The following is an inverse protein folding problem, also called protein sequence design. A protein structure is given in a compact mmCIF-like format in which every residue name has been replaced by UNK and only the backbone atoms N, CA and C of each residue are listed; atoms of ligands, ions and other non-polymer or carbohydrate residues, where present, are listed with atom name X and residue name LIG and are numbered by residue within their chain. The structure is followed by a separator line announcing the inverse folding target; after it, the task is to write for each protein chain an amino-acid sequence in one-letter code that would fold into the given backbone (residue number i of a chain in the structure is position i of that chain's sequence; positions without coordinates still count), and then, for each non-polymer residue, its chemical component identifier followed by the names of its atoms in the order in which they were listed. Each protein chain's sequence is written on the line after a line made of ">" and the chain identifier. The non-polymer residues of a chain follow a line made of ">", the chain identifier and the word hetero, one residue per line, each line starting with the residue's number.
data_IF_522063152539
#
_entry.id   IF_522063152539
#
_cell.length_a   1.000
_cell.length_b   1.000
_cell.length_c   1.000
_cell.angle_alpha   90.00
_cell.angle_beta   90.00
_cell.angle_gamma   90.00
#
_symmetry.space_group_name_H-M   'P 1'
#
loop_
_entity.id
_entity.type
_entity.pdbx_description
1 polymer ?
#
# COMPACT_ATOMS: atom_id res chain seq x y z
N UNK A 1 27.21 -11.26 -27.55
CA UNK A 1 26.84 -10.36 -26.66
C UNK A 1 27.21 -9.48 -26.27
N UNK A 2 28.62 -9.30 -26.44
CA UNK A 2 29.43 -8.07 -25.98
C UNK A 2 29.47 -7.20 -27.78
N UNK A 3 28.85 -7.98 -28.56
CA UNK A 3 29.26 -6.87 -30.31
C UNK A 3 27.81 -6.03 -30.32
N UNK A 4 27.00 -6.17 -29.32
CA UNK A 4 26.29 -4.84 -29.44
C UNK A 4 26.09 -4.28 -28.48
N UNK A 5 26.79 -3.97 -27.41
CA UNK A 5 26.98 -2.75 -26.55
C UNK A 5 28.14 -1.51 -27.58
N UNK A 6 28.72 -2.12 -28.31
CA UNK A 6 29.94 -0.76 -28.69
C UNK A 6 29.02 0.13 -29.61
N UNK A 7 27.89 -0.19 -30.44
CA UNK A 7 27.30 0.68 -31.05
C UNK A 7 26.90 1.72 -30.34
N UNK A 8 26.44 1.84 -28.89
CA UNK A 8 26.47 3.50 -28.77
C UNK A 8 27.67 4.29 -28.01
N UNK A 9 28.53 3.81 -28.02
CA UNK A 9 29.93 4.37 -27.79
C UNK A 9 31.10 5.07 -28.84
N UNK A 10 30.38 4.94 -30.33
CA UNK A 10 31.05 5.16 -31.64
C UNK A 10 30.23 6.21 -32.19
N UNK A 11 30.15 8.06 -31.41
CA UNK A 11 30.20 9.26 -32.13
C UNK A 11 31.31 9.73 -32.54
N UNK A 12 32.36 8.53 -32.89
CA UNK A 12 33.69 9.47 -33.68
C UNK A 12 32.72 10.77 -34.80
N UNK A 13 33.56 11.36 -34.47
CA UNK A 13 32.72 12.62 -35.56
C UNK A 13 33.12 12.15 -36.86
N UNK A 14 31.31 11.80 -37.52
CA UNK A 14 31.23 11.53 -38.58
C UNK A 14 31.24 12.89 -39.40
N UNK A 15 32.83 13.37 -40.21
CA UNK A 15 32.58 14.21 -40.96
C UNK A 15 31.61 13.66 -42.07
N UNK A 16 30.27 14.83 -42.32
CA UNK A 16 29.62 15.31 -42.88
C UNK A 16 30.14 15.64 -44.07
N UNK A 17 30.03 14.58 -45.04
CA UNK A 17 30.21 14.04 -46.76
C UNK A 17 29.08 14.38 -47.30
N UNK A 18 29.10 15.05 -48.61
CA UNK A 18 28.38 14.96 -50.02
C UNK A 18 29.05 14.36 -50.89
N UNK A 19 28.32 13.55 -51.90
CA UNK A 19 28.86 13.05 -52.78
C UNK A 19 28.77 13.49 -54.12
N UNK A 20 30.12 13.74 -54.99
CA UNK A 20 29.94 14.46 -56.38
C UNK A 20 28.77 14.47 -57.08
N UNK A 21 28.39 13.05 -56.66
CA UNK A 21 26.70 13.01 -57.81
C UNK A 21 25.86 13.67 -57.13
N UNK A 22 25.47 14.28 -56.07
CA UNK A 22 24.39 14.90 -55.36
C UNK A 22 25.14 16.39 -55.46
N UNK A 23 26.18 16.56 -55.37
CA UNK A 23 26.85 18.36 -55.41
C UNK A 23 26.42 18.62 -57.05
N UNK A 24 26.76 17.81 -58.10
CA UNK A 24 25.88 17.88 -59.17
C UNK A 24 25.09 18.20 -59.07
N UNK A 25 23.82 17.70 -59.06
CA UNK A 25 22.19 17.85 -59.51
C UNK A 25 22.05 19.18 -58.40
N UNK A 26 22.25 19.40 -57.38
CA UNK A 26 22.41 20.71 -57.02
C UNK A 26 22.82 22.11 -57.41
N UNK A 27 23.88 21.92 -57.82
CA UNK A 27 24.96 22.75 -58.82
C UNK A 27 24.08 23.09 -59.73
N UNK A 28 23.03 21.97 -60.57
CA UNK A 28 22.52 22.04 -62.12
C UNK A 28 21.12 22.96 -61.44
N UNK A 29 20.59 22.38 -60.61
CA UNK A 29 19.62 22.66 -60.32
C UNK A 29 19.74 24.78 -60.15
N UNK A 30 20.53 24.63 -60.07
CA UNK A 30 20.91 26.30 -59.77
C UNK A 30 21.43 27.28 -61.22
N UNK A 31 22.30 26.70 -61.88
CA UNK A 31 22.91 27.02 -63.24
C UNK A 31 21.56 26.65 -63.91
N UNK A 32 20.46 26.39 -63.77
CA UNK A 32 19.43 26.08 -64.83
C UNK A 32 18.54 26.99 -64.42
N UNK A 33 18.68 27.44 -63.41
CA UNK A 33 17.65 28.79 -62.87
C UNK A 33 18.35 30.07 -63.50
N UNK A 34 20.10 30.03 -63.29
CA UNK A 34 20.41 31.72 -64.16
C UNK A 34 20.62 31.35 -65.82
N UNK A 35 19.82 30.04 -66.46
CA UNK A 35 20.44 29.83 -68.01
C UNK A 35 21.56 28.99 -67.99
N UNK A 36 22.87 29.09 -67.28
CA UNK A 36 23.75 28.30 -67.55
C UNK A 36 23.74 26.67 -68.23
N UNK A 37 24.92 26.41 -68.33
CA UNK A 37 25.32 25.06 -68.93
C UNK A 37 25.49 23.96 -68.31
N UNK A 38 24.53 22.95 -68.18
CA UNK A 38 24.87 21.81 -66.98
C UNK A 38 25.78 21.20 -67.09
N UNK A 39 26.40 20.67 -65.74
CA UNK A 39 27.48 20.39 -65.47
C UNK A 39 27.36 18.61 -65.63
N UNK A 40 27.93 18.24 -66.05
CA UNK A 40 28.19 16.91 -66.25
C UNK A 40 28.98 16.10 -65.07
N UNK A 41 29.03 15.05 -64.62
CA UNK A 41 29.58 14.71 -63.20
C UNK A 41 30.76 14.48 -64.02
N UNK A 42 31.44 13.34 -64.84
CA UNK A 42 32.22 13.29 -65.72
C UNK A 42 33.02 14.52 -65.56
N UNK A 43 32.81 15.66 -66.28
CA UNK A 43 33.35 16.61 -65.82
C UNK A 43 33.86 17.29 -64.55
N UNK A 44 32.56 17.36 -63.57
CA UNK A 44 33.18 17.22 -62.20
C UNK A 44 34.35 17.21 -61.46
N UNK A 45 33.95 15.39 -61.76
CA UNK A 45 35.13 14.71 -61.28
C UNK A 45 36.75 15.18 -62.08
N UNK A 46 36.54 15.40 -63.12
CA UNK A 46 37.88 16.13 -63.61
C UNK A 46 38.65 17.40 -62.72
N UNK A 47 37.43 17.82 -62.67
CA UNK A 47 37.55 19.11 -62.12
C UNK A 47 38.31 18.67 -60.40
N UNK A 48 37.65 17.62 -59.85
CA UNK A 48 38.10 17.53 -58.60
C UNK A 48 39.48 16.96 -58.34
N UNK A 49 39.61 16.12 -59.20
CA UNK A 49 40.98 15.32 -59.85
C UNK A 49 42.10 16.47 -60.03
N UNK A 50 41.80 17.49 -61.03
CA UNK A 50 42.79 18.40 -61.23
C UNK A 50 42.88 19.78 -59.55
N UNK A 51 42.34 19.83 -58.66
CA UNK A 51 41.87 20.58 -57.62
C UNK A 51 43.13 19.40 -56.49
N UNK A 52 42.65 18.45 -56.66
CA UNK A 52 43.53 17.14 -55.31
C UNK A 52 45.63 17.39 -55.96
N UNK A 53 45.50 17.43 -57.58
CA UNK A 53 46.45 17.53 -57.79
C UNK A 53 47.30 18.98 -57.88
N UNK A 54 46.52 19.86 -57.90
CA UNK A 54 46.89 21.14 -57.58
C UNK A 54 47.47 21.43 -56.12
N UNK A 55 46.84 21.07 -55.34
CA UNK A 55 46.65 21.00 -53.38
C UNK A 55 48.13 20.29 -53.09
N UNK A 56 48.04 18.71 -54.40
CA UNK A 56 49.59 18.31 -53.61
C UNK A 56 50.97 18.74 -54.21
N UNK A 57 50.98 19.37 -55.25
CA UNK A 57 51.36 20.62 -55.71
C UNK A 57 52.42 21.76 -54.77
N UNK A 58 51.48 22.39 -54.16
CA UNK A 58 51.32 23.27 -53.39
C UNK A 58 52.22 22.67 -51.83
N UNK A 59 52.22 21.14 -51.40
CA UNK A 59 52.25 20.96 -50.40
C UNK A 59 51.06 21.26 -49.21
N UNK A 60 49.75 20.84 -49.91
CA UNK A 60 48.40 20.91 -48.84
C UNK A 60 47.75 19.22 -48.93
N UNK A 61 47.39 19.02 -47.41
CA UNK A 61 46.64 18.20 -47.87
C UNK A 61 45.29 18.17 -48.51
N UNK A 62 45.11 17.15 -49.76
CA UNK A 62 43.75 17.09 -50.25
C UNK A 62 43.14 15.88 -49.32
N UNK A 63 43.26 14.55 -48.75
CA UNK A 63 43.05 13.92 -48.16
C UNK A 63 41.77 13.67 -47.86
N UNK A 64 41.54 14.56 -46.80
CA UNK A 64 40.54 15.07 -45.62
C UNK A 64 39.39 15.74 -46.43
N UNK A 65 39.69 16.37 -47.96
CA UNK A 65 38.51 17.14 -48.26
C UNK A 65 37.81 16.43 -49.27
N UNK A 66 38.71 15.26 -50.06
CA UNK A 66 38.54 14.47 -50.84
C UNK A 66 38.52 13.34 -51.03
N UNK A 67 37.69 12.09 -50.68
CA UNK A 67 37.50 10.76 -50.67
C UNK A 67 37.06 10.17 -51.58
N UNK A 68 38.29 8.72 -51.96
CA UNK A 68 37.25 8.01 -53.06
C UNK A 68 36.07 7.40 -52.59
N UNK A 69 34.83 7.42 -53.05
CA UNK A 69 33.83 7.00 -52.66
C UNK A 69 33.33 6.06 -53.88
N UNK A 70 32.00 5.42 -54.03
CA UNK A 70 31.14 4.90 -55.16
C UNK A 70 29.78 4.98 -54.80
N UNK A 71 29.00 5.28 -55.88
CA UNK A 71 27.38 4.75 -56.07
C UNK A 71 26.84 3.83 -57.28
N UNK A 72 25.89 3.39 -57.07
CA UNK A 72 24.95 2.70 -58.23
C UNK A 72 24.61 4.08 -59.12
N UNK A 73 24.32 3.63 -60.45
CA UNK A 73 24.03 4.09 -61.44
C UNK A 73 22.74 3.39 -61.50
N UNK A 74 21.60 4.04 -62.40
CA UNK A 74 20.36 3.49 -62.53
C UNK A 74 20.16 2.51 -63.20
N UNK A 75 21.66 1.52 -63.97
CA UNK A 75 21.91 0.43 -64.38
C UNK A 75 21.92 -0.30 -63.12
N UNK A 76 22.11 -0.56 -61.76
CA UNK A 76 22.96 -0.87 -60.50
C UNK A 76 24.13 -1.26 -60.75
N UNK A 77 24.69 -0.59 -61.30
CA UNK A 77 26.43 -0.51 -61.34
C UNK A 77 26.98 0.39 -60.86
N UNK A 78 28.23 -0.16 -60.39
CA UNK A 78 28.82 0.31 -59.02
C UNK A 78 29.98 1.22 -60.05
N UNK A 79 29.83 2.50 -59.91
CA UNK A 79 30.55 3.15 -60.50
C UNK A 79 31.18 4.65 -59.45
N UNK A 80 32.52 4.88 -59.63
CA UNK A 80 33.53 5.52 -58.66
C UNK A 80 33.04 7.52 -59.01
N UNK A 81 32.85 7.81 -57.45
CA UNK A 81 32.63 9.11 -56.92
C UNK A 81 33.82 9.89 -56.11
N UNK A 82 33.76 10.95 -55.87
CA UNK A 82 34.09 11.34 -54.41
C UNK A 82 33.17 11.75 -53.29
N UNK A 83 33.52 11.38 -52.18
CA UNK A 83 32.66 11.95 -51.12
C UNK A 83 33.66 13.37 -50.32
N UNK A 84 32.77 14.21 -50.78
CA UNK A 84 33.67 15.57 -50.13
C UNK A 84 33.27 16.32 -49.02
N UNK A 85 34.80 16.51 -47.64
CA UNK A 85 34.08 17.33 -46.59
C UNK A 85 33.50 18.76 -47.23
N UNK A 86 33.22 19.51 -45.85
CA UNK A 86 32.10 20.57 -46.25
C UNK A 86 32.95 21.39 -47.28
N UNK A 87 34.26 21.22 -46.78
CA UNK A 87 35.44 22.66 -47.58
C UNK A 87 36.13 22.08 -48.58
N UNK A 88 36.19 20.75 -48.70
CA UNK A 88 35.79 20.30 -50.56
C UNK A 88 35.04 20.40 -51.16
N UNK A 89 33.76 20.55 -51.00
CA UNK A 89 32.79 21.36 -51.65
C UNK A 89 32.58 23.09 -51.86
N UNK A 90 33.22 23.19 -50.92
CA UNK A 90 33.47 24.89 -50.80
C UNK A 90 34.73 25.34 -51.59
N UNK A 91 35.40 24.61 -52.12
CA UNK A 91 36.23 24.73 -52.91
C UNK A 91 35.96 24.46 -54.22
N UNK A 92 35.21 23.62 -54.63
CA UNK A 92 34.80 22.88 -56.33
C UNK A 92 33.67 24.17 -56.27
N UNK A 93 32.68 25.06 -55.46
CA UNK A 93 31.91 26.20 -55.74
C UNK A 93 32.68 27.20 -56.32
N UNK A 94 33.71 27.04 -55.67
CA UNK A 94 34.80 28.80 -56.14
C UNK A 94 34.58 28.26 -57.81
N UNK A 95 34.51 27.23 -58.52
CA UNK A 95 34.51 27.15 -60.01
C UNK A 95 32.94 27.87 -60.75
N UNK A 96 32.18 27.43 -59.65
CA UNK A 96 30.50 28.32 -60.05
C UNK A 96 30.96 29.50 -59.73
N UNK A 97 29.20 30.34 -60.50
CA UNK A 97 28.57 31.90 -60.48
C UNK A 97 28.53 32.18 -59.32
N UNK A 98 28.52 32.96 -58.89
CA UNK A 98 28.73 33.89 -58.41
C UNK A 98 26.88 33.09 -57.04
N UNK A 99 26.27 33.31 -58.34
CA UNK A 99 24.74 32.95 -57.69
C UNK A 99 24.58 31.50 -57.53
N UNK A 100 25.16 30.61 -58.60
CA UNK A 100 25.08 29.08 -57.96
C UNK A 100 25.66 28.80 -56.73
N UNK A 101 27.19 29.48 -56.36
CA UNK A 101 27.60 28.97 -55.46
C UNK A 101 26.91 29.96 -53.71
N UNK A 102 26.38 30.67 -54.06
CA UNK A 102 25.41 31.38 -52.97
C UNK A 102 24.40 30.36 -52.62
N UNK A 103 23.54 30.13 -53.49
CA UNK A 103 22.24 29.49 -53.56
C UNK A 103 22.45 27.90 -52.83
N UNK A 104 23.69 27.21 -53.81
CA UNK A 104 24.37 25.96 -53.06
C UNK A 104 24.62 25.40 -51.66
N UNK A 105 25.15 26.91 -51.19
CA UNK A 105 25.71 26.98 -49.74
C UNK A 105 24.44 27.57 -48.87
N UNK A 106 23.09 28.35 -49.52
CA UNK A 106 22.37 28.05 -48.48
C UNK A 106 21.32 27.44 -48.54
N UNK A 107 21.28 26.15 -49.90
CA UNK A 107 20.78 24.92 -49.59
C UNK A 107 21.08 23.81 -48.62
N UNK A 108 22.39 23.86 -48.74
CA UNK A 108 23.13 22.72 -47.92
C UNK A 108 23.54 23.23 -46.62
N UNK A 109 23.35 24.68 -46.06
CA UNK A 109 23.28 24.96 -44.54
C UNK A 109 21.94 24.46 -44.52
N UNK A 110 20.42 24.75 -44.75
CA UNK A 110 19.17 24.46 -45.05
C UNK A 110 19.16 23.03 -44.03
N UNK A 111 19.78 21.89 -45.32
CA UNK A 111 19.95 21.21 -44.87
C UNK A 111 20.39 20.36 -43.58
N UNK A 112 21.46 21.01 -42.96
CA UNK A 112 22.26 20.46 -42.14
C UNK A 112 21.03 20.85 -40.88
N UNK A 113 20.62 22.26 -40.95
CA UNK A 113 20.22 22.72 -40.22
C UNK A 113 18.77 21.61 -39.57
N UNK A 114 18.22 21.32 -40.89
CA UNK A 114 16.73 20.23 -40.92
C UNK A 114 17.40 18.58 -40.57
N UNK A 115 18.75 18.68 -40.38
CA UNK A 115 19.23 17.31 -40.50
C UNK A 115 19.42 17.38 -38.40
N UNK A 116 19.91 18.68 -38.19
CA UNK A 116 20.14 18.91 -36.70
C UNK A 116 18.83 18.30 -35.98
N UNK A 117 17.67 19.29 -36.60
CA UNK A 117 16.52 19.08 -35.71
C UNK A 117 15.97 17.89 -35.75
N UNK A 118 15.96 17.57 -37.03
CA UNK A 118 15.37 15.61 -37.14
C UNK A 118 16.25 14.70 -36.07
N UNK A 119 17.66 14.78 -35.59
CA UNK A 119 18.05 14.08 -34.57
C UNK A 119 17.59 14.61 -33.34
N UNK A 120 17.53 15.90 -33.18
CA UNK A 120 16.93 16.07 -31.83
C UNK A 120 15.75 15.39 -31.85
N UNK A 121 14.63 15.64 -32.66
CA UNK A 121 12.63 15.14 -32.36
C UNK A 121 13.38 13.49 -32.17
N UNK A 122 14.05 13.06 -33.22
CA UNK A 122 14.16 11.71 -32.69
C UNK A 122 14.95 11.19 -31.73
N UNK A 123 15.98 12.20 -30.49
CA UNK A 123 15.82 11.49 -29.17
C UNK A 123 15.26 11.95 -28.56
N UNK A 124 14.00 12.65 -28.71
CA UNK A 124 12.99 13.15 -27.60
C UNK A 124 12.30 12.39 -27.71
N UNK A 125 12.07 11.86 -29.08
CA UNK A 125 11.07 10.55 -28.89
C UNK A 125 11.10 9.18 -28.65
N UNK A 126 12.62 9.01 -28.41
CA UNK A 126 13.31 8.18 -28.45
C UNK A 126 13.07 7.77 -26.43
N UNK A 127 13.72 9.05 -25.98
CA UNK A 127 13.45 9.30 -24.34
C UNK A 127 12.01 9.09 -24.17
N UNK A 128 10.69 9.51 -24.69
CA UNK A 128 9.70 9.47 -24.11
C UNK A 128 8.96 7.83 -24.39
N UNK A 129 9.60 7.23 -25.41
CA UNK A 129 9.28 6.11 -25.52
C UNK A 129 9.65 4.99 -24.60
N UNK A 130 11.11 5.26 -23.85
CA UNK A 130 11.84 4.53 -23.14
C UNK A 130 11.54 5.15 -21.80
N UNK A 131 10.63 5.93 -21.29
CA UNK A 131 11.05 6.74 -20.10
C UNK A 131 9.85 5.81 -18.65
N UNK A 132 10.55 5.61 -18.05
CA UNK A 132 9.83 4.48 -17.15
C UNK A 132 8.50 4.63 -17.24
N UNK A 133 7.99 6.00 -16.70
CA UNK A 133 6.40 7.14 -16.56
C UNK A 133 5.73 6.56 -17.63
N UNK A 134 5.92 6.49 -18.73
CA UNK A 134 5.26 5.78 -19.77
C UNK A 134 5.46 4.17 -19.92
N UNK A 135 6.18 4.26 -19.41
CA UNK A 135 6.42 2.38 -19.58
C UNK A 135 5.47 1.62 -18.41
N UNK A 136 4.76 2.21 -16.72
CA UNK A 136 3.97 1.89 -16.06
C UNK A 136 3.07 2.46 -16.44
N UNK A 137 2.94 3.38 -17.26
CA UNK A 137 1.61 3.79 -17.54
C UNK A 137 0.70 2.53 -18.72
N UNK A 138 2.22 2.24 -19.90
CA UNK A 138 1.45 0.88 -20.71
C UNK A 138 1.05 -0.65 -20.08
N UNK A 139 2.03 -0.41 -19.48
CA UNK A 139 1.73 -1.99 -18.27
C UNK A 139 0.90 -1.63 -17.66
N UNK A 140 0.54 -0.09 -16.95
CA UNK A 140 -0.92 -0.56 -16.22
C UNK A 140 -1.98 -0.59 -17.18
N UNK A 141 -2.17 -0.17 -18.46
CA UNK A 141 -3.58 -0.44 -19.28
C UNK A 141 -3.15 -1.54 -19.91
N UNK A 142 -1.79 -2.42 -19.96
CA UNK A 142 -2.29 -3.77 -20.64
C UNK A 142 -2.79 -4.62 -19.56
N UNK A 143 -2.49 -4.15 -18.19
CA UNK A 143 -2.61 -4.98 -16.93
C UNK A 143 -4.11 -5.40 -16.50
N UNK A 144 -4.91 -3.58 -16.82
CA UNK A 144 -6.57 -3.57 -16.67
C UNK A 144 -7.38 -4.26 -17.68
N UNK A 145 -6.11 -4.88 -18.74
CA UNK A 145 -6.99 -5.27 -19.73
C UNK A 145 -6.71 -7.38 -19.46
N UNK A 146 -5.53 -7.87 -19.03
CA UNK A 146 -4.93 -9.27 -18.83
C UNK A 146 -5.66 -9.42 -17.35
N UNK A 147 -5.20 -8.65 -16.52
CA UNK A 147 -6.45 -9.23 -15.33
C UNK A 147 -7.44 -8.57 -15.10
N UNK A 148 -8.11 -8.06 -16.15
CA UNK A 148 -9.70 -7.41 -15.94
C UNK A 148 -10.93 -8.34 -15.25
N UNK A 149 -11.75 -8.22 -15.19
CA UNK A 149 -12.47 -8.92 -14.00
C UNK A 149 -13.31 -10.08 -14.70
N UNK A 150 -13.74 -9.89 -16.03
CA UNK A 150 -14.17 -10.62 -17.34
C UNK A 150 -13.31 -11.98 -17.65
N UNK A 151 -11.88 -11.49 -17.64
CA UNK A 151 -10.81 -12.16 -18.00
C UNK A 151 -10.62 -13.36 -17.28
N UNK A 152 -10.43 -12.94 -15.78
CA UNK A 152 -10.22 -14.02 -14.86
C UNK A 152 -10.57 -15.37 -14.68
N UNK A 153 -11.14 -15.76 -15.35
CA UNK A 153 -11.93 -17.46 -15.86
C UNK A 153 -10.63 -17.42 -16.66
N UNK A 154 -10.84 -17.38 -18.21
CA UNK A 154 -9.99 -17.62 -19.27
C UNK A 154 -8.18 -18.00 -18.67
N UNK A 155 -8.22 -17.00 -17.81
CA UNK A 155 -6.80 -16.79 -17.66
C UNK A 155 -6.22 -17.93 -16.48
N UNK A 156 -7.07 -18.04 -15.60
CA UNK A 156 -6.94 -19.59 -14.79
C UNK A 156 -7.30 -20.92 -15.32
N UNK A 157 -7.75 -20.53 -16.29
CA UNK A 157 -8.48 -21.86 -17.03
C UNK A 157 -7.64 -22.24 -17.50
N UNK A 158 -6.27 -21.13 -18.23
CA UNK A 158 -5.53 -21.92 -19.48
C UNK A 158 -4.15 -21.99 -18.42
N UNK A 159 -3.86 -22.21 -17.00
CA UNK A 159 -2.77 -22.08 -16.25
C UNK A 159 -2.78 -24.03 -15.72
N UNK A 160 -1.28 -24.14 -16.13
CA UNK A 160 -0.74 -24.87 -15.08
C UNK A 160 -0.68 -25.51 -14.04
N UNK A 161 -0.37 -26.60 -13.02
CA UNK A 161 -0.02 -27.11 -12.12
C UNK A 161 0.97 -26.02 -11.42
N UNK A 162 2.24 -25.56 -12.33
CA UNK A 162 3.17 -24.59 -12.20
C UNK A 162 3.07 -23.46 -12.09
N UNK A 163 1.98 -22.54 -12.41
CA UNK A 163 2.45 -21.26 -12.77
C UNK A 163 0.53 -20.89 -12.02
N UNK A 164 -0.27 -21.69 -11.70
CA UNK A 164 -1.04 -21.33 -11.17
C UNK A 164 -1.59 -20.55 -10.03
N UNK A 165 -0.52 -20.50 -9.27
CA UNK A 165 -0.43 -19.86 -7.78
C UNK A 165 0.18 -18.61 -8.25
N UNK A 166 1.21 -18.18 -8.82
CA UNK A 166 2.23 -17.00 -9.47
C UNK A 166 1.15 -16.22 -10.05
N UNK A 167 0.31 -16.56 -10.93
CA UNK A 167 -0.87 -16.30 -11.76
C UNK A 167 -2.05 -15.49 -10.88
N UNK A 168 -2.20 -16.44 -9.46
CA UNK A 168 -3.57 -15.69 -8.73
C UNK A 168 -2.14 -14.64 -7.96
N UNK A 169 -1.03 -14.89 -7.71
CA UNK A 169 -0.27 -13.99 -6.61
C UNK A 169 -0.35 -12.26 -7.55
N UNK A 170 0.16 -12.70 -8.91
CA UNK A 170 -0.19 -11.63 -9.53
C UNK A 170 -1.43 -10.85 -9.99
N UNK A 171 -2.72 -11.64 -10.14
CA UNK A 171 -4.13 -10.85 -10.04
C UNK A 171 -4.52 -10.40 -8.43
N UNK A 172 -4.22 -11.17 -7.92
CA UNK A 172 -4.36 -10.61 -6.25
C UNK A 172 -3.50 -9.01 -6.11
N UNK A 173 -1.84 -9.44 -6.66
CA UNK A 173 -1.51 -7.99 -6.20
C UNK A 173 -2.24 -6.78 -7.02
N UNK A 174 -2.22 -7.34 -8.40
CA UNK A 174 -2.45 -5.91 -9.72
C UNK A 174 -3.83 -5.47 -8.83
N UNK A 175 -5.08 -6.21 -8.89
CA UNK A 175 -6.32 -5.39 -8.08
C UNK A 175 -6.28 -4.82 -6.68
N UNK A 176 -5.58 -5.60 -5.61
CA UNK A 176 -5.83 -4.92 -4.30
C UNK A 176 -4.72 -3.75 -4.24
N UNK A 177 -3.62 -3.80 -4.74
CA UNK A 177 -2.22 -2.66 -4.46
C UNK A 177 -1.93 -1.75 -5.81
N UNK A 178 -2.29 -2.18 -7.25
CA UNK A 178 -1.97 -1.32 -8.54
C UNK A 178 -3.47 -0.74 -9.18
N UNK A 179 -4.37 -1.45 -9.04
CA UNK A 179 -5.74 -1.25 -9.47
C UNK A 179 -6.41 0.11 -8.64
N UNK A 180 -6.59 1.23 -9.80
CA UNK A 180 -7.58 2.04 -9.24
C UNK A 180 -8.77 2.21 -9.10
N UNK A 181 -9.37 2.97 -8.19
CA UNK A 181 -10.87 2.58 -7.94
C UNK A 181 -11.65 2.92 -9.01
N UNK A 182 -11.39 3.78 -9.93
CA UNK A 182 -12.17 3.93 -11.06
C UNK A 182 -12.05 3.27 -12.33
N UNK A 183 -11.13 2.55 -12.11
CA UNK A 183 -10.40 1.15 -13.38
C UNK A 183 -11.38 -0.18 -12.72
N UNK A 184 -12.11 0.12 -11.52
CA UNK A 184 -12.68 -1.60 -11.09
C UNK A 184 -13.76 -1.13 -12.13
N UNK A 185 -14.28 -2.64 -12.39
CA UNK A 185 -15.88 -3.19 -12.59
C UNK A 185 -16.70 -1.79 -12.11
N UNK A 186 -17.44 -1.67 -12.76
CA UNK A 186 -18.95 -0.99 -11.93
C UNK A 186 -19.05 -1.54 -10.93
N UNK A 187 -19.83 -2.38 -10.42
CA UNK A 187 -20.21 -3.01 -8.98
C UNK A 187 -19.50 -2.97 -7.75
N UNK A 188 -18.32 -2.73 -8.03
CA UNK A 188 -17.27 -2.78 -7.16
C UNK A 188 -16.29 -1.63 -6.96
N UNK A 189 -16.92 -0.39 -7.89
CA UNK A 189 -15.73 0.59 -7.86
C UNK A 189 -16.38 1.39 -6.55
N UNK A 190 -17.20 1.08 -5.44
CA UNK A 190 -17.36 2.03 -4.21
C UNK A 190 -17.00 1.23 -2.90
N UNK A 191 -16.49 0.10 -3.15
CA UNK A 191 -15.81 -0.45 -2.37
C UNK A 191 -14.60 -0.15 -1.84
N UNK A 192 -14.81 -0.35 0.09
CA UNK A 192 -13.22 -0.07 0.70
C UNK A 192 -12.24 -1.00 -0.05
N UNK A 193 -11.22 -0.94 0.34
CA UNK A 193 -10.00 -1.49 0.09
C UNK A 193 -10.09 -2.88 0.57
N UNK A 194 -10.72 -3.51 1.21
CA UNK A 194 -10.69 -4.46 2.75
C UNK A 194 -12.17 -5.22 1.57
N UNK A 195 -13.20 -4.88 1.90
CA UNK A 195 -14.18 -5.23 0.51
C UNK A 195 -14.06 -5.72 -0.55
N UNK A 196 -13.14 -5.12 -1.38
CA UNK A 196 -12.81 -5.15 -2.52
C UNK A 196 -11.69 -6.43 -2.97
N UNK A 197 -10.48 -6.51 -1.69
CA UNK A 197 -9.50 -7.46 -1.83
C UNK A 197 -10.79 -9.05 -1.49
N UNK A 198 -11.23 -8.81 -0.63
CA UNK A 198 -12.26 -9.93 -0.31
C UNK A 198 -13.42 -10.60 -1.33
N UNK A 199 -13.83 -9.49 -2.39
CA UNK A 199 -14.62 -9.82 -3.33
C UNK A 199 -13.50 -9.97 -4.75
N UNK A 200 -12.21 -10.00 -4.74
CA UNK A 200 -11.41 -10.68 -6.07
C UNK A 200 -10.99 -11.89 -5.41
N UNK A 201 -11.07 -12.63 -3.93
CA UNK A 201 -10.88 -13.75 -3.14
C UNK A 201 -11.89 -14.57 -3.67
N UNK A 202 -12.82 -14.02 -3.44
CA UNK A 202 -14.36 -14.76 -3.19
C UNK A 202 -14.37 -15.17 -5.51
N UNK A 203 -14.17 -14.28 -5.92
CA UNK A 203 -14.16 -14.42 -7.43
C UNK A 203 -12.85 -15.65 -7.91
N UNK A 204 -11.74 -15.55 -7.55
CA UNK A 204 -10.52 -16.75 -7.72
C UNK A 204 -11.34 -17.60 -7.12
N UNK A 205 -11.86 -18.25 -5.98
CA UNK A 205 -12.10 -19.17 -5.53
C UNK A 205 -13.44 -19.68 -6.27
N UNK A 206 -14.42 -19.18 -7.02
CA UNK A 206 -15.00 -19.55 -7.98
C UNK A 206 -14.82 -20.07 -8.91
N UNK A 207 -13.32 -19.35 -9.52
CA UNK A 207 -13.14 -19.87 -10.82
C UNK A 207 -11.97 -21.35 -10.60
N UNK A 208 -11.30 -21.40 -9.50
CA UNK A 208 -10.65 -22.30 -8.85
C UNK A 208 -11.70 -23.77 -8.55
N UNK A 209 -12.76 -23.29 -8.08
CA UNK A 209 -13.75 -24.60 -7.82
C UNK A 209 -14.13 -24.91 -9.16
N UNK A 210 -14.75 -24.23 -10.20
CA UNK A 210 -14.76 -24.54 -11.31
C UNK A 210 -13.82 -25.39 -12.06
N UNK A 211 -12.40 -25.03 -12.40
CA UNK A 211 -11.30 -25.91 -12.13
C UNK A 211 -11.15 -26.85 -12.00
N UNK A 212 -11.70 -27.14 -10.41
CA UNK A 212 -11.19 -28.63 -9.45
C UNK A 212 -12.33 -29.37 -10.17
N UNK A 213 -13.51 -29.14 -10.48
CA UNK A 213 -14.61 -29.72 -10.99
C UNK A 213 -14.22 -30.22 -12.32
N UNK A 214 -13.47 -29.48 -12.93
CA UNK A 214 -13.62 -29.71 -14.88
C UNK A 214 -12.19 -30.16 -14.99
N UNK A 215 -11.50 -30.22 -14.56
CA UNK A 215 -9.79 -30.32 -14.95
C UNK A 215 -9.78 -31.60 -15.01
N UNK A 216 -8.71 -32.59 -16.00
CA UNK A 216 -8.57 -34.26 -16.37
C UNK A 216 -6.97 -34.31 -15.28
N UNK A 217 -6.33 -32.93 -15.36
CA UNK A 217 -5.46 -32.81 -14.37
C UNK A 217 -5.20 -33.00 -13.02
N UNK A 218 -5.00 -34.31 -12.34
CA UNK A 218 -5.10 -34.35 -11.16
C UNK A 218 -4.05 -34.14 -10.53
N UNK A 219 -3.03 -33.82 -10.51
CA UNK A 219 -1.95 -32.71 -10.34
C UNK A 219 -2.48 -31.01 -10.11
N UNK A 220 -3.07 -30.42 -10.98
CA UNK A 220 -3.28 -29.50 -11.10
C UNK A 220 -5.03 -29.56 -10.01
N UNK A 221 -5.34 -30.44 -10.41
CA UNK A 221 -6.29 -30.72 -9.21
C UNK A 221 -6.03 -30.51 -7.92
N UNK A 222 -5.16 -31.09 -7.73
CA UNK A 222 -4.26 -31.01 -5.59
C UNK A 222 -4.07 -30.02 -5.76
N UNK A 223 -3.06 -28.80 -6.41
CA UNK A 223 -2.61 -27.49 -6.10
C UNK A 223 -4.01 -26.72 -6.01
N UNK A 224 -4.92 -26.55 -6.98
CA UNK A 224 -6.24 -26.08 -6.71
C UNK A 224 -6.66 -26.21 -5.54
N UNK A 225 -7.18 -27.19 -4.97
CA UNK A 225 -7.57 -27.48 -3.30
C UNK A 225 -6.45 -27.08 -2.34
N UNK A 226 -5.61 -27.18 -2.68
CA UNK A 226 -4.46 -26.60 -1.49
C UNK A 226 -4.78 -25.14 -1.47
N UNK A 227 -4.95 -24.43 -2.64
CA UNK A 227 -4.84 -23.08 -2.80
C UNK A 227 -6.53 -22.56 -2.28
N UNK A 228 -7.88 -23.46 -2.40
CA UNK A 228 -8.35 -23.10 -2.11
C UNK A 228 -8.77 -23.09 0.09
N UNK A 229 -8.32 -23.73 0.14
CA UNK A 229 -7.86 -24.03 1.62
C UNK A 229 -7.36 -23.09 1.97
N UNK A 230 -5.85 -22.01 1.80
CA UNK A 230 -5.54 -21.30 2.09
C UNK A 230 -5.96 -20.20 2.04
N UNK A 231 -6.90 -19.78 0.93
CA UNK A 231 -7.93 -18.58 0.60
C UNK A 231 -8.57 -18.94 1.99
N UNK A 232 -9.60 -19.61 2.06
CA UNK A 232 -10.59 -20.10 3.68
C UNK A 232 -9.77 -19.80 4.49
N UNK A 233 -8.33 -20.64 4.79
CA UNK A 233 -7.91 -20.19 5.94
C UNK A 233 -7.41 -18.36 6.06
N UNK A 234 -6.92 -18.09 5.47
CA UNK A 234 -6.66 -16.24 5.02
C UNK A 234 -8.44 -15.46 5.28
N UNK A 235 -9.62 -15.97 5.17
CA UNK A 235 -10.79 -15.65 5.38
C UNK A 235 -11.19 -15.79 6.79
N UNK A 236 -10.74 -16.88 7.04
CA UNK A 236 -11.58 -17.11 8.63
C UNK A 236 -10.12 -16.18 9.75
N UNK A 237 -9.05 -16.66 9.48
CA UNK A 237 -8.16 -15.34 10.19
C UNK A 237 -8.54 -13.73 10.22
N UNK A 238 -9.12 -13.37 9.06
CA UNK A 238 -9.43 -11.78 9.14
C UNK A 238 -10.90 -11.77 10.04
N UNK A 239 -12.10 -12.98 9.60
CA UNK A 239 -13.16 -12.65 10.74
C UNK A 239 -12.76 -12.63 11.78
N UNK A 240 -11.63 -13.83 12.56
CA UNK A 240 -11.80 -13.64 14.26
C UNK A 240 -11.02 -12.26 14.19
N UNK A 241 -9.44 -12.30 13.78
CA UNK A 241 -9.45 -10.76 13.95
C UNK A 241 -10.77 -9.41 13.87
N UNK A 242 -12.05 -9.30 13.28
CA UNK A 242 -12.61 -8.56 13.53
C UNK A 242 -13.61 -8.70 14.65
N UNK A 243 -13.90 -10.54 14.48
CA UNK A 243 -14.66 -10.84 15.73
C UNK A 243 -13.87 -10.36 17.21
N UNK A 244 -12.51 -10.65 17.70
CA UNK A 244 -11.89 -10.56 18.41
C UNK A 244 -11.99 -8.90 18.78
N UNK A 245 -11.64 -8.05 17.94
CA UNK A 245 -11.90 -6.49 18.01
C UNK A 245 -13.30 -6.53 18.83
N UNK A 246 -14.27 -6.65 18.10
CA UNK A 246 -15.40 -6.35 18.33
C UNK A 246 -16.18 -6.78 20.09
N UNK A 247 -15.10 -8.31 20.24
CA UNK A 247 -15.39 -8.89 21.67
C UNK A 247 -14.33 -7.49 22.32
N UNK A 248 -13.13 -7.14 22.28
CA UNK A 248 -12.49 -6.43 23.20
C UNK A 248 -13.42 -5.37 23.38
N UNK A 249 -14.46 -4.63 22.20
CA UNK A 249 -15.03 -3.58 22.29
C UNK A 249 -16.07 -3.85 23.25
N UNK A 250 -16.60 -4.88 23.28
CA UNK A 250 -18.16 -5.41 24.04
C UNK A 250 -17.07 -5.88 25.37
N UNK A 251 -16.17 -6.32 25.68
CA UNK A 251 -15.35 -6.35 27.04
C UNK A 251 -15.28 -5.11 27.86
N UNK A 252 -14.92 -3.86 26.97
CA UNK A 252 -14.80 -2.25 27.23
C UNK A 252 -16.22 -2.31 28.09
N UNK A 253 -17.92 -2.34 27.55
CA UNK A 253 -18.63 -2.03 27.73
C UNK A 253 -19.71 -2.75 29.23
N UNK A 254 -18.71 -3.67 28.69
CA UNK A 254 -19.42 -4.60 30.05
C UNK A 254 -18.31 -4.73 31.10
N UNK A 255 -18.66 -4.24 32.67
CA UNK A 255 -17.79 -3.96 33.37
C UNK A 255 -16.96 -5.45 33.85
N UNK A 256 -15.36 -4.90 34.49
CA UNK A 256 -15.02 -6.25 34.96
C UNK A 256 -15.66 -7.07 35.93
N UNK A 257 -15.93 -8.46 34.96
CA UNK A 257 -16.50 -9.59 35.83
C UNK A 257 -15.32 -10.21 37.15
N UNK A 258 -15.55 -9.66 38.12
CA UNK A 258 -14.49 -10.40 39.36
C UNK A 258 -15.27 -11.49 39.47
N UNK A 259 -14.35 -12.30 40.01
CA UNK A 259 -14.26 -13.89 40.35
C UNK A 259 -14.95 -13.85 41.22
N UNK A 260 -16.17 -14.68 41.77
CA UNK A 260 -16.38 -15.06 43.48
C UNK A 260 -15.48 -15.34 44.27
N UNK A 261 -14.13 -15.52 44.04
CA UNK A 261 -13.44 -16.00 45.10
C UNK A 261 -12.21 -14.99 44.83
N UNK A 262 -12.38 -14.06 44.25
CA UNK A 262 -11.86 -13.00 44.61
C UNK A 262 -11.88 -12.21 46.02
N UNK A 263 -13.41 -11.91 46.53
CA UNK A 263 -14.56 -11.68 47.58
C UNK A 263 -13.89 -12.09 48.47
N UNK A 264 -14.01 -10.93 49.59
CA UNK A 264 -13.94 -11.73 50.91
C UNK A 264 -15.45 -11.65 51.50
N UNK A 265 -15.04 -13.09 51.91
CA UNK A 265 -16.64 -13.86 52.33
C UNK A 265 -17.16 -13.47 53.88
N UNK A 266 -17.96 -12.84 54.31
CA UNK A 266 -18.64 -12.74 55.90
C UNK A 266 -19.47 -13.35 55.87
N UNK A 267 -19.58 -14.51 56.61
CA UNK A 267 -20.56 -15.63 57.26
C UNK A 267 -21.61 -14.56 58.33
N UNK A 268 -22.33 -13.53 57.65
CA UNK A 268 -23.18 -12.56 58.59
C UNK A 268 -24.11 -12.59 57.36
N UNK A 269 -25.72 -12.02 57.40
CA UNK A 269 -26.45 -11.40 57.44
C UNK A 269 -26.05 -9.88 56.59
N UNK A 270 -26.42 -9.30 56.17
CA UNK A 270 -26.57 -7.81 56.09
C UNK A 270 -27.87 -7.40 56.75
N UNK A 271 -27.21 -6.23 57.47
CA UNK A 271 -28.33 -5.72 57.79
C UNK A 271 -29.21 -4.64 57.77
N UNK A 272 -30.54 -4.49 57.53
CA UNK A 272 -31.04 -3.48 56.87
C UNK A 272 -31.14 -2.02 57.91
N UNK A 273 -30.76 -1.08 56.78
CA UNK A 273 -31.12 0.33 57.16
C UNK A 273 -32.15 1.25 58.24
N UNK A 274 -33.68 0.57 57.81
CA UNK A 274 -34.86 0.67 58.40
C UNK A 274 -34.65 0.12 59.49
N UNK A 275 -34.32 -0.68 60.20
CA UNK A 275 -33.95 -1.52 61.82
C UNK A 275 -32.81 -0.86 62.11
N UNK A 276 -32.17 -0.22 61.82
CA UNK A 276 -30.49 0.53 62.84
C UNK A 276 -30.87 1.79 63.61
N UNK A 277 -32.22 2.27 63.62
CA UNK A 277 -32.25 2.93 64.54
C UNK A 277 -33.89 3.25 64.75
N UNK A 278 -34.14 3.64 65.95
CA UNK A 278 -35.56 3.79 66.89
C UNK A 278 -35.36 5.22 67.08
N UNK A 279 -36.52 6.12 66.93
CA UNK A 279 -36.71 7.77 67.15
C UNK A 279 -36.96 7.56 68.80
N UNK A 280 -36.66 8.33 69.85
CA UNK A 280 -37.17 7.98 71.03
C UNK A 280 -36.80 9.75 71.25
N UNK A 281 -37.49 10.43 71.98
CA UNK A 281 -37.61 11.89 72.31
C UNK A 281 -36.75 12.73 71.52
N UNK A 282 -37.17 13.09 70.80
CA UNK A 282 -36.34 13.34 69.56
C UNK A 282 -35.04 13.09 68.92
N UNK A 283 -34.36 12.32 69.69
CA UNK A 283 -33.79 11.55 69.59
C UNK A 283 -33.27 10.36 68.65
N UNK A 284 -32.37 9.85 68.12
CA UNK A 284 -32.24 8.59 66.89
C UNK A 284 -31.42 7.85 68.13
N UNK A 285 -31.80 6.75 68.61
CA UNK A 285 -31.21 5.58 69.21
C UNK A 285 -31.06 4.09 68.37
N UNK A 286 -30.03 3.43 68.03
CA UNK A 286 -29.48 2.29 67.75
C UNK A 286 -30.09 1.23 68.47
N UNK A 287 -30.81 1.01 67.77
CA UNK A 287 -31.68 -0.45 68.34
C UNK A 287 -31.20 -1.58 69.18
N UNK A 288 -31.99 -2.25 70.10
CA UNK A 288 -31.04 -3.38 70.25
C UNK A 288 -30.55 -4.64 69.51
N UNK A 289 -31.56 -4.47 68.46
CA UNK A 289 -31.29 -5.55 67.12
C UNK A 289 -29.70 -5.21 66.15
N UNK A 290 -29.69 -3.88 65.98
CA UNK A 290 -28.70 -3.65 65.44
C UNK A 290 -27.49 -3.55 66.12
N UNK A 291 -27.37 -3.11 67.62
CA UNK A 291 -26.65 -3.35 68.53
C UNK A 291 -25.74 -4.61 68.70
N UNK A 292 -26.95 -5.55 68.89
CA UNK A 292 -26.71 -6.97 68.66
C UNK A 292 -25.61 -7.68 67.38
N UNK A 293 -26.50 -7.51 66.07
CA UNK A 293 -25.61 -7.72 64.89
C UNK A 293 -23.96 -6.88 65.24
N UNK A 294 -23.78 -5.96 65.51
CA UNK A 294 -22.99 -5.05 65.63
C UNK A 294 -21.50 -6.74 66.25
N UNK A 295 -22.00 -6.41 67.62
CA UNK A 295 -21.32 -7.19 68.71
C UNK A 295 -21.02 -8.45 68.18
N UNK A 296 -21.74 -8.98 67.54
CA UNK A 296 -21.98 -10.26 66.67
C UNK A 296 -21.48 -10.56 65.24
N UNK A 297 -20.91 -9.40 64.96
CA UNK A 297 -20.00 -9.21 63.54
C UNK A 297 -18.79 -9.90 63.44
N UNK A 298 -18.44 -11.07 62.69
CA UNK A 298 -17.11 -11.91 62.75
C UNK A 298 -15.77 -10.91 62.03
N UNK A 299 -15.32 -9.96 63.31
CA UNK A 299 -14.02 -9.40 62.54
C UNK A 299 -13.05 -9.99 62.46
N UNK A 300 -13.25 -11.26 62.74
CA UNK A 300 -11.97 -12.06 62.38
C UNK A 300 -11.68 -12.61 60.50
N UNK A 301 -13.05 -12.41 60.00
CA UNK A 301 -13.33 -12.79 58.50
C UNK A 301 -12.76 -11.59 57.93
N UNK A 302 -12.74 -10.65 58.23
CA UNK A 302 -12.63 -9.13 57.56
C UNK A 302 -10.87 -9.06 57.35
N UNK A 303 -10.68 -8.55 55.88
CA UNK A 303 -9.63 -8.37 55.82
C UNK A 303 -8.88 -7.01 55.65
N UNK A 304 -7.79 -7.33 56.75
CA UNK A 304 -6.88 -5.81 57.27
C UNK A 304 -6.57 -4.81 55.75
N UNK A 305 -6.09 -3.41 56.58
CA UNK A 305 -5.68 -2.99 55.17
C UNK A 305 -4.03 -3.28 54.86
N UNK A 306 -3.83 -3.92 55.27
CA UNK A 306 -2.26 -4.41 55.07
C UNK A 306 -2.49 -5.62 53.67
N UNK A 307 -3.24 -6.36 54.33
CA UNK A 307 -3.95 -7.29 52.80
C UNK A 307 -4.83 -6.48 51.50
N UNK A 308 -5.30 -5.72 51.57
CA UNK A 308 -5.47 -4.78 50.46
C UNK A 308 -4.65 -4.04 49.45
N UNK A 309 -3.61 -3.30 50.24
CA UNK A 309 -2.51 -2.55 50.41
C UNK A 309 -1.62 -3.55 49.39
N UNK A 310 -1.49 -4.45 49.83
CA UNK A 310 -0.71 -6.04 48.90
C UNK A 310 -1.44 -6.60 48.15
N UNK A 311 -2.61 -6.32 47.73
CA UNK A 311 -3.23 -6.45 46.44
C UNK A 311 -3.23 -5.06 45.48
N UNK A 312 -2.74 -4.01 46.08
CA UNK A 312 -2.48 -2.78 45.30
C UNK A 312 -4.18 -1.71 45.16
N UNK A 313 -4.07 -1.56 46.32
CA UNK A 313 -5.44 -0.88 46.67
C UNK A 313 -4.47 0.50 47.84
N UNK A 314 -4.44 1.60 46.97
CA UNK A 314 -4.42 2.84 47.96
C UNK A 314 -5.34 3.48 48.66
N UNK A 315 -5.42 3.68 50.14
CA UNK A 315 -6.46 4.08 50.19
C UNK A 315 -6.71 5.81 50.33
N UNK A 316 -5.41 6.20 49.74
CA UNK A 316 -5.65 7.68 49.55
C UNK A 316 -6.03 8.38 48.58
N UNK A 317 -6.56 7.41 48.06
CA UNK A 317 -7.02 7.43 46.75
C UNK A 317 -8.57 7.20 46.43
N UNK A 318 -9.79 7.54 45.63
CA UNK A 318 -10.99 7.19 45.67
C UNK A 318 -11.20 5.42 45.14
N UNK A 319 -11.83 4.65 45.67
CA UNK A 319 -12.11 3.26 45.76
C UNK A 319 -13.10 2.73 45.40
N UNK A 320 -13.44 1.73 44.90
CA UNK A 320 -14.82 1.29 44.39
C UNK A 320 -14.96 0.29 44.76
N UNK A 321 -16.24 -0.22 45.62
CA UNK A 321 -16.48 -1.37 46.93
C UNK A 321 -17.38 -2.04 46.27
N UNK A 322 -17.26 -3.25 45.61
CA UNK A 322 -18.08 -4.83 45.31
C UNK A 322 -19.13 -5.03 45.91
N UNK A 323 -20.21 -5.22 46.56
CA UNK A 323 -21.11 -5.78 47.60
C UNK A 323 -21.78 -6.53 46.68
N UNK A 324 -21.37 -8.21 47.25
CA UNK A 324 -22.41 -8.97 47.13
C UNK A 324 -23.36 -9.67 48.40
N UNK A 325 -24.46 -9.80 48.30
CA UNK A 325 -25.63 -10.43 49.30
C UNK A 325 -25.84 -11.62 49.63
N UNK A 326 -26.24 -12.36 49.86
CA UNK A 326 -26.90 -13.90 50.29
C UNK A 326 -27.86 -13.39 51.33
N UNK A 327 -29.12 -13.12 51.16
CA UNK A 327 -30.35 -12.53 51.87
C UNK A 327 -31.15 -13.76 52.41
N UNK A 328 -32.38 -13.63 53.23
CA UNK A 328 -32.71 -14.30 53.82
C UNK A 328 -34.30 -14.15 52.65
N UNK A 329 -34.68 -15.46 52.20
CA UNK A 329 -35.54 -15.19 51.29
C UNK A 329 -37.61 -14.98 52.38
N UNK A 330 -37.59 -15.02 52.88
CA UNK A 330 -39.03 -14.58 53.78
C UNK A 330 -39.39 -12.93 53.52
N UNK A 331 -38.77 -12.31 52.77
CA UNK A 331 -38.85 -11.09 52.63
C UNK A 331 -38.01 -10.51 51.54
N UNK A 332 -38.01 -9.37 50.98
CA UNK A 332 -37.05 -8.09 49.70
C UNK A 332 -36.42 -7.50 50.44
N UNK A 333 -35.30 -7.64 50.23
CA UNK A 333 -34.25 -6.14 50.68
C UNK A 333 -33.77 -5.46 49.49
N UNK A 334 -33.70 -3.91 50.18
CA UNK A 334 -33.06 -2.91 49.11
C UNK A 334 -31.94 -2.92 49.54
N UNK A 335 -30.95 -3.11 48.21
CA UNK A 335 -29.61 -3.11 48.14
C UNK A 335 -29.01 -2.09 48.63
N UNK A 336 -29.33 -0.40 48.76
CA UNK A 336 -28.94 0.57 49.03
C UNK A 336 -28.96 0.86 50.66
N UNK A 337 -30.26 0.10 51.03
CA UNK A 337 -30.35 0.15 53.12
C UNK A 337 -29.31 -1.30 53.38
N UNK A 338 -28.93 -2.01 52.69
CA UNK A 338 -28.09 -3.24 52.85
C UNK A 338 -26.76 -2.68 53.25
N UNK A 339 -26.10 -1.84 52.49
CA UNK A 339 -24.72 -1.19 52.54
C UNK A 339 -24.68 -0.09 53.47
N UNK A 340 -25.26 0.43 54.05
CA UNK A 340 -24.87 1.43 55.61
C UNK A 340 -24.28 0.79 56.77
N UNK A 341 -25.24 -0.41 57.04
CA UNK A 341 -24.30 -1.16 58.15
C UNK A 341 -23.34 -1.77 58.01
N UNK A 342 -23.15 -2.60 56.53
CA UNK A 342 -21.58 -3.05 56.42
C UNK A 342 -20.72 -2.40 56.40
N UNK A 343 -20.90 -1.12 55.79
CA UNK A 343 -20.28 0.04 55.20
C UNK A 343 -19.28 0.74 56.66
N UNK A 344 -20.19 0.71 57.66
CA UNK A 344 -19.94 1.61 58.50
C UNK A 344 -19.69 0.58 59.59
N UNK A 345 -19.43 -0.97 59.40
CA UNK A 345 -18.58 -1.87 60.59
C UNK A 345 -17.48 -2.35 60.02
N UNK A 346 -17.34 -2.62 58.51
CA UNK A 346 -16.11 -2.75 58.02
C UNK A 346 -15.27 -1.47 58.00
N UNK A 347 -15.61 -0.56 57.37
CA UNK A 347 -14.44 0.55 57.06
C UNK A 347 -14.64 1.17 58.35
N UNK A 348 -15.35 1.74 59.08
CA UNK A 348 -15.36 2.85 59.65
C UNK A 348 -14.72 2.09 61.59
N UNK A 349 -15.12 1.21 61.37
CA UNK A 349 -14.91 0.34 62.91
C UNK A 349 -13.87 -0.41 63.08
N UNK A 350 -13.74 -1.16 61.61
CA UNK A 350 -12.90 -2.34 62.20
C UNK A 350 -11.84 -2.24 61.19
N UNK A 351 -11.59 -1.07 59.97
CA UNK A 351 -10.33 -1.26 59.22
C UNK A 351 -10.09 0.70 59.59
N UNK A 352 -10.34 1.18 59.92
CA UNK A 352 -10.46 1.99 60.79
C UNK A 352 -10.76 3.69 59.81
N UNK A 353 -10.78 3.03 58.53
CA UNK A 353 -10.71 3.74 57.18
C UNK A 353 -11.65 4.81 57.22
N UNK A 354 -11.73 6.07 57.08
CA UNK A 354 -12.70 6.80 56.78
C UNK A 354 -13.67 6.89 55.16
N UNK A 355 -14.95 6.36 55.59
CA UNK A 355 -15.83 6.32 54.12
C UNK A 355 -15.64 6.98 53.50
N UNK A 356 -15.66 8.48 53.19
CA UNK A 356 -15.29 9.34 52.46
C UNK A 356 -14.35 8.89 50.81
N UNK A 357 -13.30 8.12 51.35
CA UNK A 357 -13.04 6.99 50.16
C UNK A 357 -13.68 6.53 48.99
N UNK A 358 -14.53 6.44 49.58
CA UNK A 358 -15.14 5.52 48.86
C UNK A 358 -16.77 5.79 47.68
N UNK A 359 -15.95 6.42 46.17
CA UNK A 359 -15.92 6.88 45.56
C UNK A 359 -17.51 6.44 44.29
N UNK A 360 -17.48 5.04 44.27
CA UNK A 360 -18.39 4.58 43.54
C UNK A 360 -18.62 2.59 44.23
N UNK A 361 -19.88 2.22 44.20
CA UNK A 361 -19.81 1.08 44.31
C UNK A 361 -20.77 -0.02 43.81
N UNK A 362 -20.79 -0.99 43.41
CA UNK A 362 -21.52 -1.91 42.96
C UNK A 362 -22.41 -3.22 43.52
N UNK A 363 -23.59 -3.52 43.93
CA UNK A 363 -23.92 -4.19 44.87
C UNK A 363 -25.10 -5.11 44.00
N UNK A 364 -24.92 -6.31 44.31
CA UNK A 364 -26.39 -7.01 43.84
C UNK A 364 -26.50 -8.38 44.69
N UNK A 365 -27.71 -8.54 45.02
CA UNK A 365 -27.85 -9.80 45.76
C UNK A 365 -27.67 -11.41 44.83
N UNK A 366 -27.02 -12.00 45.13
CA UNK A 366 -26.10 -13.34 44.08
C UNK A 366 -26.96 -14.33 45.17
N UNK A 367 -27.61 -14.51 46.09
CA UNK A 367 -28.59 -15.90 46.27
C UNK A 367 -29.49 -15.42 47.66
N UNK A 368 -30.67 -16.33 47.92
CA UNK A 368 -31.44 -16.37 48.85
C UNK A 368 -31.17 -17.25 49.66
N UNK A 369 -31.19 -17.76 51.04
CA UNK A 369 -31.39 -18.69 52.18
C UNK A 369 -32.26 -18.80 53.22
N UNK A 370 -32.21 -19.80 54.16
CA UNK A 370 -33.72 -19.67 54.71
C UNK A 370 -33.89 -19.48 55.96
N UNK A 371 -32.35 -18.71 56.50
CA UNK A 371 -32.28 -18.19 57.64
C UNK A 371 -31.92 -17.13 58.03
N UNK A 372 -31.79 -16.03 59.12
CA UNK A 372 -30.63 -15.28 59.25
C UNK A 372 -29.29 -15.55 59.01
N UNK A 373 -29.23 -16.65 59.68
CA UNK A 373 -27.49 -17.51 60.21
C UNK A 373 -27.11 -17.71 59.00
N UNK A 374 -27.91 -17.98 58.03
CA UNK A 374 -26.95 -18.81 56.65
C UNK A 374 -27.09 -17.42 55.79
N UNK A 375 -27.24 -16.47 56.13
CA UNK A 375 -26.94 -15.00 54.97
C UNK A 375 -25.17 -14.65 55.34
N UNK A 376 -24.98 -14.08 53.78
CA UNK A 376 -23.55 -14.07 53.48
C UNK A 376 -23.00 -12.55 53.17
N UNK A 377 -22.33 -11.93 53.27
CA UNK A 377 -21.83 -10.57 52.62
C UNK A 377 -20.36 -11.02 51.69
N UNK A 378 -19.87 -10.53 50.93
CA UNK A 378 -18.59 -10.35 50.19
C UNK A 378 -17.98 -9.26 49.94
N UNK A 379 -17.65 -8.99 49.70
CA UNK A 379 -16.99 -7.42 49.38
C UNK A 379 -15.31 -7.45 48.80
N UNK A 380 -15.03 -6.61 47.70
CA UNK A 380 -14.17 -6.58 46.55
C UNK A 380 -13.70 -5.06 46.68
N UNK A 381 -12.12 -4.50 46.84
CA UNK A 381 -12.29 -3.25 46.87
C UNK A 381 -10.76 -3.38 46.18
N UNK A 382 -11.27 -1.77 44.65
CA UNK A 382 -10.21 -1.59 43.92
C UNK A 382 -10.19 0.30 43.87
N UNK A 383 -9.07 0.62 43.56
CA UNK A 383 -9.05 1.93 43.25
C UNK A 383 -9.99 2.16 41.86
N UNK A 384 -10.52 3.64 41.80
CA UNK A 384 -11.12 3.66 40.90
C UNK A 384 -9.87 4.40 39.46
N UNK A 385 -10.10 3.80 38.21
CA UNK A 385 -8.87 4.25 37.53
C UNK A 385 -9.38 5.43 37.21
N UNK A 386 -8.62 6.25 36.86
CA UNK A 386 -9.00 7.78 36.02
C UNK A 386 -8.70 6.86 34.83
N UNK A 387 -9.82 7.66 33.94
CA UNK A 387 -10.03 7.18 32.61
C UNK A 387 -9.51 8.42 31.55
#
# INVERSE_FOLDING_TARGET
>A
MEELTNIIANNNGVIKTIKSTALVEVINEFRKAEGGKELKHKNFMAKIEKEIETLKTLGLEAELNFKLGKYFDKNNQERPCYEMSRDGMLQMLNSESTLVRYKTIEYVNKLEEQNKKLKSDNKELYTIATSDKDQIKREYKANIIKFGWKNLRGLLADCTYKNIEDVIGEIMNFHVNKLKKKDRAYSYSNMSKTEYKQAVRSRIDEVLDNIYNTTLDGTLRTVVKELQETTLRNKLETTNRKNAQELNKLKQVYPKQIKLDDYIEIHKHPFAKNYMYEAKNNSMYKTYAYKNWINAFPNGEIANMEYWENKGVDFDLPIKVYWRFVTYNGREFDTDGLIKAVQDQIFNRIMQIDDSCIDEYDVKIIGRCNSYEYGKIYYYIENVREV
#
